data_IF_564651583974
#
_entry.id   IF_564651583974
#
_cell.length_a   1.000
_cell.length_b   1.000
_cell.length_c   1.000
_cell.angle_alpha   90.00
_cell.angle_beta   90.00
_cell.angle_gamma   90.00
#
_symmetry.space_group_name_H-M   'P 1'
#
loop_
_entity.id
_entity.type
_entity.pdbx_description
1 polymer ?
#
# COMPACT_ATOMS: atom_id res chain seq x y z
N UNK A 1 13.14 11.20 -4.60
CA UNK A 1 12.97 10.34 -3.35
C UNK A 1 13.57 9.20 -4.06
N UNK A 2 14.99 9.22 -2.94
CA UNK A 2 15.53 8.21 -3.12
C UNK A 2 15.56 7.23 -2.48
N UNK A 3 14.52 6.32 -2.04
CA UNK A 3 13.50 4.95 -1.32
C UNK A 3 14.32 3.85 -2.46
N UNK A 4 15.17 2.72 -1.57
CA UNK A 4 15.32 1.75 -2.33
C UNK A 4 14.37 0.75 -2.20
N UNK A 5 14.17 -0.80 -2.50
CA UNK A 5 12.53 -1.68 -2.31
C UNK A 5 12.79 -2.39 -1.47
N UNK A 6 14.09 -2.20 -0.15
CA UNK A 6 13.69 -2.79 0.77
C UNK A 6 12.90 -1.89 2.20
N UNK A 7 13.36 -0.25 1.50
CA UNK A 7 13.07 0.27 2.81
C UNK A 7 10.94 0.44 2.53
N UNK A 8 10.96 0.94 0.75
CA UNK A 8 9.92 0.23 0.38
C UNK A 8 8.78 -1.07 1.00
N UNK A 9 9.62 -2.36 1.21
CA UNK A 9 8.66 -3.24 1.34
C UNK A 9 8.47 -2.81 2.94
N UNK A 10 9.31 -2.27 3.85
CA UNK A 10 9.27 -2.68 5.34
C UNK A 10 7.82 -0.98 5.40
N UNK A 11 8.07 -0.48 4.55
CA UNK A 11 6.90 0.63 5.13
C UNK A 11 5.49 0.19 4.05
N UNK A 12 5.34 -0.64 3.44
CA UNK A 12 4.18 -1.51 3.12
C UNK A 12 3.84 -2.45 4.37
N UNK A 13 4.82 -3.25 4.73
CA UNK A 13 4.45 -3.87 5.97
C UNK A 13 3.86 -3.05 7.32
N UNK A 14 4.84 -2.17 7.29
CA UNK A 14 3.82 -0.88 8.70
C UNK A 14 2.83 -0.71 8.15
N UNK A 15 2.51 -0.22 6.85
CA UNK A 15 1.24 0.40 6.70
C UNK A 15 -0.09 -0.71 6.73
N UNK A 16 0.26 -2.32 6.39
CA UNK A 16 -0.47 -2.85 6.33
C UNK A 16 -0.89 -3.64 7.48
N UNK A 17 -0.05 -4.02 8.70
CA UNK A 17 0.08 -3.95 9.96
C UNK A 17 -0.98 -3.43 10.40
N UNK A 18 -0.65 -1.39 10.10
CA UNK A 18 -1.32 -0.88 11.12
C UNK A 18 -2.96 -0.67 10.13
N UNK A 19 -3.21 -1.00 9.23
CA UNK A 19 -4.47 -0.59 8.84
C UNK A 19 -5.45 -1.79 7.82
N UNK A 20 -4.67 -2.48 7.86
CA UNK A 20 -5.28 -3.44 6.99
C UNK A 20 -5.15 -5.06 7.56
N UNK A 21 -4.64 -5.30 8.98
CA UNK A 21 -4.40 -6.66 9.65
C UNK A 21 -5.86 -7.46 9.97
N UNK A 22 -6.75 -6.67 9.87
CA UNK A 22 -8.04 -7.10 10.09
C UNK A 22 -9.07 -7.81 8.94
N UNK A 23 -8.10 -6.92 7.72
CA UNK A 23 -8.61 -7.74 6.30
C UNK A 23 -8.62 -9.31 6.15
N UNK A 24 -7.15 -9.52 6.44
CA UNK A 24 -6.61 -10.52 5.90
C UNK A 24 -4.90 -10.78 6.88
N UNK A 25 -4.80 -11.86 6.32
CA UNK A 25 -3.17 -12.45 6.73
C UNK A 25 -1.65 -11.97 5.67
N UNK A 26 -1.34 -10.98 5.45
CA UNK A 26 0.10 -11.07 4.29
C UNK A 26 0.80 -11.96 4.55
N UNK A 27 0.99 -12.21 3.31
CA UNK A 27 2.08 -13.54 3.31
C UNK A 27 3.22 -13.32 2.54
N UNK A 28 3.19 -12.30 1.85
CA UNK A 28 4.60 -11.80 1.10
C UNK A 28 3.98 -10.66 0.38
N UNK A 29 5.65 -10.02 0.52
CA UNK A 29 5.71 -8.32 -0.40
C UNK A 29 6.50 -8.12 -1.41
N UNK A 30 6.75 -8.35 -2.39
CA UNK A 30 7.41 -8.23 -3.49
C UNK A 30 7.61 -6.81 -4.16
N UNK A 31 8.45 -6.10 -4.34
CA UNK A 31 8.85 -4.62 -4.68
C UNK A 31 9.78 -4.79 -5.77
N UNK A 32 9.70 -4.17 -7.10
CA UNK A 32 10.79 -3.81 -8.28
C UNK A 32 10.44 -2.18 -8.55
N UNK A 33 11.11 -1.46 -8.58
CA UNK A 33 11.59 0.17 -8.60
C UNK A 33 12.20 -0.08 -9.97
N UNK A 34 11.29 0.52 -11.05
CA UNK A 34 11.98 0.56 -12.65
C UNK A 34 11.74 2.08 -12.86
N UNK A 35 11.41 2.61 -14.01
CA UNK A 35 10.24 3.48 -14.62
C UNK A 35 9.28 3.89 -13.58
N UNK A 36 8.49 2.93 -13.12
CA UNK A 36 7.67 2.97 -12.36
C UNK A 36 7.51 1.78 -10.83
N UNK A 37 7.08 1.94 -9.49
CA UNK A 37 7.10 1.28 -8.55
C UNK A 37 5.94 0.08 -9.06
N UNK A 38 6.57 -1.16 -8.81
CA UNK A 38 5.52 -2.70 -9.05
C UNK A 38 5.62 -3.06 -7.65
N UNK A 39 5.01 -3.48 -7.48
CA UNK A 39 3.93 -3.89 -5.80
C UNK A 39 2.92 -5.28 -6.31
N UNK A 40 3.61 -6.67 -5.55
CA UNK A 40 2.95 -7.46 -5.73
C UNK A 40 3.12 -8.02 -4.05
N UNK A 41 1.42 -7.62 -3.58
CA UNK A 41 0.70 -8.43 -2.54
C UNK A 41 0.35 -9.88 -2.55
N UNK A 42 0.76 -10.54 -1.78
CA UNK A 42 -0.06 -12.00 -1.44
C UNK A 42 -0.29 -12.17 0.04
N UNK A 43 -1.71 -11.79 0.04
CA UNK A 43 -2.70 -12.14 1.29
C UNK A 43 -3.26 -13.37 1.41
N UNK A 44 -3.40 -13.86 2.82
CA UNK A 44 -4.80 -14.64 2.86
C UNK A 44 -5.82 -14.00 3.23
N UNK A 45 -6.93 -13.86 2.16
CA UNK A 45 -8.00 -12.99 2.64
C UNK A 45 -9.61 -14.41 2.70
N UNK A 46 -9.88 -14.20 3.89
CA UNK A 46 -11.05 -15.07 4.11
C UNK A 46 -10.31 -16.67 3.80
N UNK A 47 -9.51 -17.10 4.14
CA UNK A 47 -9.11 -18.34 3.83
C UNK A 47 -8.86 -18.63 2.66
N UNK A 48 -8.76 -17.74 1.28
CA UNK A 48 -8.13 -17.60 -0.04
C UNK A 48 -7.03 -16.85 -0.02
N UNK A 49 -6.11 -17.29 -0.80
CA UNK A 49 -5.00 -16.81 -1.39
C UNK A 49 -5.53 -15.97 -2.52
N UNK A 50 -4.98 -14.53 -1.91
CA UNK A 50 -5.36 -13.12 -2.79
C UNK A 50 -4.03 -13.08 -3.34
N UNK A 51 -3.96 -12.54 -4.35
CA UNK A 51 -2.99 -11.28 -5.06
C UNK A 51 -3.56 -10.60 -5.48
N UNK A 52 -2.58 -9.17 -4.88
CA UNK A 52 -2.69 -7.95 -5.54
C UNK A 52 -1.75 -7.38 -6.37
N UNK A 53 -1.86 -7.08 -7.44
CA UNK A 53 -0.64 -5.97 -8.10
C UNK A 53 -0.68 -5.01 -8.66
N UNK A 54 0.03 -4.29 -8.17
CA UNK A 54 -0.03 -2.77 -8.47
C UNK A 54 1.06 -2.35 -9.26
N UNK A 55 0.67 -1.20 -9.96
CA UNK A 55 2.02 -0.49 -10.90
C UNK A 55 1.78 1.35 -10.72
N UNK A 56 2.50 2.43 -10.31
CA UNK A 56 2.47 3.44 -10.08
C UNK A 56 3.43 3.94 -9.71
N UNK A 57 3.01 5.13 -8.84
CA UNK A 57 3.84 6.02 -8.60
C UNK A 57 3.44 6.85 -7.21
N UNK A 58 5.16 6.30 -6.61
CA UNK A 58 4.72 6.66 -5.38
C UNK A 58 5.68 8.36 -4.72
N UNK A 59 4.87 9.35 -3.87
CA UNK A 59 5.44 10.59 -3.92
C UNK A 59 4.94 11.05 -2.56
N UNK A 60 5.57 12.08 -2.23
CA UNK A 60 5.19 12.72 -0.65
C UNK A 60 4.62 14.25 -1.63
N UNK A 61 3.29 14.32 -0.77
CA UNK A 61 3.03 15.59 -1.09
C UNK A 61 2.00 16.55 0.22
N UNK A 62 2.55 16.93 0.88
CA UNK A 62 2.51 16.35 2.92
C UNK A 62 2.17 15.28 3.16
N UNK A 63 1.30 14.33 2.36
CA UNK A 63 0.83 12.88 2.79
C UNK A 63 1.66 12.05 1.77
N UNK A 64 1.78 10.65 2.39
CA UNK A 64 2.22 10.17 1.17
C UNK A 64 1.12 9.78 0.48
N UNK A 65 1.18 9.31 -0.97
CA UNK A 65 0.30 9.75 -2.10
C UNK A 65 0.75 8.62 -3.57
N UNK A 66 0.45 7.61 -3.17
CA UNK A 66 0.18 6.57 -4.10
C UNK A 66 -0.58 6.20 -5.67
N UNK A 67 -0.05 6.89 -6.73
CA UNK A 67 -1.16 6.99 -7.94
C UNK A 67 -0.83 5.67 -8.71
N UNK A 68 -1.73 4.61 -8.89
CA UNK A 68 -1.95 3.46 -8.86
C UNK A 68 -2.81 3.20 -9.63
N UNK A 69 -2.67 2.05 -11.20
CA UNK A 69 -3.18 0.93 -11.57
C UNK A 69 -2.87 -0.67 -11.05
N UNK A 70 -4.17 -1.30 -10.49
CA UNK A 70 -3.79 -2.61 -10.15
C UNK A 70 -4.91 -3.75 -10.82
N UNK A 71 -4.72 -4.82 -10.14
CA UNK A 71 -5.46 -5.76 -10.15
C UNK A 71 -5.44 -6.56 -9.06
N UNK A 72 -6.65 -7.53 -8.73
CA UNK A 72 -6.74 -8.30 -7.39
C UNK A 72 -7.16 -9.66 -7.83
N UNK A 73 -6.67 -10.75 -7.64
CA UNK A 73 -7.02 -11.92 -8.33
C UNK A 73 -7.54 -12.54 -6.88
N UNK A 74 -9.00 -12.97 -6.82
CA UNK A 74 -9.04 -13.76 -5.52
C UNK A 74 -9.57 -15.42 -5.93
N UNK A 75 -8.48 -16.29 -5.44
CA UNK A 75 -7.72 -17.57 -5.90
C UNK A 75 -7.98 -17.57 -7.61
N UNK A 76 -9.28 -17.43 -8.39
CA UNK A 76 -9.19 -18.00 -9.94
C UNK A 76 -9.60 -16.37 -10.15
N UNK A 77 -10.57 -15.64 -9.67
CA UNK A 77 -11.87 -14.51 -9.37
C UNK A 77 -10.94 -13.39 -9.71
N UNK A 78 -10.85 -12.21 -10.89
CA UNK A 78 -10.30 -11.18 -10.88
C UNK A 78 -11.65 -10.13 -10.06
N UNK A 79 -11.21 -9.32 -9.74
CA UNK A 79 -12.03 -8.46 -8.78
C UNK A 79 -11.45 -6.94 -9.29
N UNK A 80 -12.19 -6.05 -8.94
CA UNK A 80 -12.29 -4.77 -9.41
C UNK A 80 -11.56 -4.08 -7.83
N UNK A 81 -10.25 -3.61 -8.73
CA UNK A 81 -8.67 -2.89 -7.59
C UNK A 81 -9.52 -1.49 -6.93
N UNK A 82 -10.21 -0.83 -7.60
CA UNK A 82 -11.13 0.43 -7.22
C UNK A 82 -11.99 0.04 -6.21
N UNK A 83 -12.87 -0.63 -6.51
CA UNK A 83 -14.12 -1.32 -5.68
C UNK A 83 -13.63 -2.12 -4.61
N UNK A 84 -12.69 -2.92 -4.44
CA UNK A 84 -12.09 -3.18 -3.47
C UNK A 84 -11.60 -2.29 -2.42
N UNK A 85 -10.86 -1.79 -2.75
CA UNK A 85 -10.09 -0.58 -1.97
C UNK A 85 -10.58 0.52 -1.43
N UNK A 86 -11.78 0.82 -2.17
CA UNK A 86 -12.93 1.44 -1.11
C UNK A 86 -13.67 0.95 -0.44
N UNK A 87 -13.83 -0.40 -0.65
CA UNK A 87 -14.09 -1.35 0.17
C UNK A 87 -13.79 -1.68 1.70
N UNK A 88 -12.11 -1.51 1.45
CA UNK A 88 -11.47 -1.71 2.35
C UNK A 88 -11.10 -0.74 3.32
N UNK A 89 -10.97 0.66 3.13
CA UNK A 89 -10.69 1.77 3.52
C UNK A 89 -11.70 2.64 4.02
N UNK A 90 -13.17 2.07 3.76
CA UNK A 90 -14.28 2.94 4.20
C UNK A 90 -14.16 3.23 5.53
N UNK A 91 -13.63 2.53 5.90
CA UNK A 91 -13.68 2.54 7.92
C UNK A 91 -12.42 2.94 8.36
N UNK A 92 -11.62 3.73 7.36
CA UNK A 92 -10.07 3.87 7.45
C UNK A 92 -10.32 5.49 7.53
N UNK A 93 -10.35 6.55 8.37
CA UNK A 93 -10.04 7.77 7.80
C UNK A 93 -9.12 8.38 7.38
N UNK A 94 -8.13 7.67 8.25
CA UNK A 94 -6.41 8.02 8.03
C UNK A 94 -6.38 7.53 6.49
N UNK A 95 -7.16 6.91 5.58
CA UNK A 95 -6.89 6.46 4.10
C UNK A 95 -7.67 7.08 3.09
N UNK A 96 -7.28 8.30 2.40
CA UNK A 96 -8.62 8.69 1.25
C UNK A 96 -8.29 8.13 -0.10
N UNK A 97 -9.26 7.59 -0.65
CA UNK A 97 -9.19 6.90 -1.89
C UNK A 97 -9.89 7.55 -2.84
N UNK A 98 -9.29 8.39 -3.69
CA UNK A 98 -10.05 8.88 -4.64
C UNK A 98 -9.39 8.38 -6.18
N UNK A 99 -10.65 7.58 -7.01
CA UNK A 99 -10.09 6.77 -8.08
C UNK A 99 -9.78 5.59 -8.03
N UNK A 100 -8.28 5.92 -8.74
CA UNK A 100 -6.91 5.08 -8.28
C UNK A 100 -5.55 5.67 -7.57
N UNK A 101 -6.24 7.36 -7.01
CA UNK A 101 -4.91 7.29 -5.83
C UNK A 101 -5.68 6.80 -4.49
N UNK A 102 -4.62 6.68 -4.07
CA UNK A 102 -4.94 6.18 -2.34
C UNK A 102 -3.71 7.52 -1.61
N UNK A 103 -4.37 8.28 -0.33
CA UNK A 103 -3.38 9.03 0.30
C UNK A 103 -3.48 8.84 1.60
N UNK A 104 -2.67 8.63 2.28
CA UNK A 104 -2.60 8.58 3.46
C UNK A 104 -1.61 9.31 4.21
N UNK A 105 -2.74 9.78 5.35
CA UNK A 105 -2.30 11.31 6.09
C UNK A 105 -1.10 10.68 7.12
N UNK A 106 -0.32 11.68 6.95
CA UNK A 106 0.81 11.76 7.58
C UNK A 106 1.01 11.76 8.95
N UNK A 107 0.03 12.68 9.43
CA UNK A 107 -0.12 12.34 10.87
C UNK A 107 -0.47 11.25 11.54
N UNK A 108 -0.67 9.86 10.72
CA UNK A 108 -1.35 8.99 11.13
C UNK A 108 -0.04 7.72 10.53
N UNK A 109 1.15 8.22 9.93
CA UNK A 109 2.72 7.47 9.84
C UNK A 109 3.20 7.52 10.75
N UNK A 110 2.77 7.44 12.22
CA UNK A 110 3.78 7.66 13.04
C UNK A 110 5.26 6.47 13.39
N UNK A 111 5.95 7.42 13.57
CA UNK A 111 7.55 6.31 13.05
C UNK A 111 8.35 6.36 11.79
N UNK A 112 6.95 7.03 11.22
CA UNK A 112 7.51 7.61 9.63
C UNK A 112 7.18 9.12 9.19
N UNK A 113 8.97 9.60 9.07
CA UNK A 113 8.69 10.90 9.21
C UNK A 113 8.44 11.52 7.34
N UNK A 114 7.70 11.94 7.34
CA UNK A 114 7.59 12.55 5.35
C UNK A 114 7.99 13.88 5.80
N UNK A 115 9.66 14.53 5.67
CA UNK A 115 10.06 15.16 5.33
C UNK A 115 10.98 15.78 3.84
N UNK A 116 10.45 17.13 3.23
CA UNK A 116 11.05 17.59 2.23
C UNK A 116 11.32 16.45 0.82
N UNK A 117 10.19 16.05 0.51
CA UNK A 117 10.41 14.87 -0.41
C UNK A 117 10.59 13.76 -0.09
N UNK A 118 11.23 13.26 1.23
CA UNK A 118 11.81 11.91 1.24
C UNK A 118 11.04 11.11 2.83
N UNK A 119 11.49 9.89 2.74
CA UNK A 119 10.51 9.05 3.86
C UNK A 119 11.73 8.69 4.60
N UNK A 120 11.67 9.12 6.15
CA UNK A 120 12.49 8.82 6.93
C UNK A 120 12.12 7.77 7.85
N UNK A 121 12.68 6.39 8.48
CA UNK A 121 12.05 5.62 9.11
C UNK A 121 12.71 5.15 10.51
N UNK A 122 12.24 5.78 11.35
CA UNK A 122 12.78 5.62 12.85
C UNK A 122 12.95 3.68 13.02
N UNK A 123 13.38 3.17 12.83
CA UNK A 123 13.60 1.81 13.49
C UNK A 123 13.95 1.81 14.79
N UNK A 124 13.07 1.63 15.88
CA UNK A 124 12.51 1.15 16.96
C UNK A 124 13.51 -0.22 17.03
#
# INVERSE_FOLDING_TARGET
MKIDAIALQKLVWIIYKRFFMEKGRLKDVQIKIGEYLHVLLVLDYKGIETRITLQGDLYIDHDLVLDTKGTIRYGFLKLNYEKLLKDWTKDIPEIQVQGKQIRIKNEYLKDIHLQNNEIELELL
#
